data_IF_716741768449
#
_entry.id   IF_716741768449
#
_cell.length_a   1.000
_cell.length_b   1.000
_cell.length_c   1.000
_cell.angle_alpha   90.00
_cell.angle_beta   90.00
_cell.angle_gamma   90.00
#
_symmetry.space_group_name_H-M   'P 1'
#
loop_
_entity.id
_entity.type
_entity.pdbx_description
1 polymer ?
#
# COMPACT_ATOMS: atom_id res chain seq x y z
N UNK A 1 0.60 3.72 -6.86
CA UNK A 1 1.18 3.81 -5.76
C UNK A 1 3.17 3.05 -6.31
N UNK A 2 4.18 3.70 -5.63
CA UNK A 2 5.36 3.44 -5.81
C UNK A 2 5.40 3.91 -7.48
N UNK A 3 4.89 4.72 -8.05
CA UNK A 3 5.43 4.96 -9.72
C UNK A 3 6.41 5.63 -9.58
N UNK A 4 6.80 6.85 -8.87
CA UNK A 4 7.57 7.56 -8.53
C UNK A 4 9.31 6.39 -8.25
N UNK A 5 9.07 6.03 -7.40
CA UNK A 5 10.09 4.88 -7.02
C UNK A 5 10.95 4.04 -8.07
N UNK A 6 9.06 3.43 -8.79
CA UNK A 6 9.76 2.05 -10.29
C UNK A 6 10.64 3.18 -11.31
N UNK A 7 10.12 4.71 -11.75
CA UNK A 7 10.69 5.52 -12.51
C UNK A 7 11.78 6.05 -12.52
N UNK A 8 12.14 6.09 -11.22
CA UNK A 8 13.54 6.41 -10.62
C UNK A 8 14.50 5.26 -10.76
N UNK A 9 14.01 4.00 -10.21
CA UNK A 9 15.14 2.84 -10.43
C UNK A 9 15.05 2.58 -12.16
N UNK A 10 14.07 3.21 -12.86
CA UNK A 10 14.41 2.66 -14.08
C UNK A 10 15.03 3.15 -14.67
N UNK A 11 15.11 4.90 -13.96
CA UNK A 11 15.96 5.78 -14.88
C UNK A 11 17.69 5.74 -14.70
N UNK A 12 17.78 5.47 -13.27
CA UNK A 12 19.08 4.87 -12.89
C UNK A 12 19.56 3.40 -13.60
N UNK A 13 18.70 2.49 -13.75
CA UNK A 13 19.61 1.48 -14.30
C UNK A 13 19.36 1.94 -16.41
N UNK A 14 18.82 2.96 -16.46
CA UNK A 14 19.21 3.10 -17.76
C UNK A 14 20.53 4.00 -17.79
N UNK A 15 21.29 4.45 -17.18
CA UNK A 15 22.31 5.21 -16.48
C UNK A 15 21.90 6.63 -16.43
N UNK A 16 20.80 7.31 -16.27
CA UNK A 16 20.28 8.27 -16.60
C UNK A 16 20.41 9.05 -14.39
N UNK A 17 20.73 10.46 -14.79
CA UNK A 17 21.19 11.16 -13.69
C UNK A 17 19.23 11.20 -13.39
N UNK A 18 18.72 11.91 -11.67
CA UNK A 18 18.30 12.40 -11.11
C UNK A 18 18.61 13.09 -10.70
N UNK A 19 18.26 14.69 -10.84
CA UNK A 19 18.08 15.71 -10.24
C UNK A 19 16.84 16.29 -9.71
N UNK A 20 17.27 17.29 -8.19
CA UNK A 20 16.35 18.00 -7.66
C UNK A 20 16.34 19.23 -8.01
N UNK A 21 15.64 19.74 -8.11
CA UNK A 21 15.55 21.00 -9.29
C UNK A 21 14.67 22.17 -7.94
N UNK A 22 15.43 23.14 -7.36
CA UNK A 22 14.71 23.67 -6.23
C UNK A 22 13.48 24.84 -6.83
N UNK A 23 13.92 25.43 -7.83
CA UNK A 23 13.55 26.82 -8.57
C UNK A 23 12.23 26.44 -8.74
N UNK A 24 11.37 25.52 -8.72
CA UNK A 24 10.22 25.28 -9.25
C UNK A 24 9.36 24.60 -7.64
N UNK A 25 7.88 25.12 -7.26
CA UNK A 25 7.31 24.24 -6.92
C UNK A 25 5.76 24.02 -7.67
N UNK A 26 5.54 22.77 -6.86
CA UNK A 26 4.18 22.00 -6.80
C UNK A 26 3.36 22.44 -5.67
N UNK A 27 2.03 22.48 -5.93
CA UNK A 27 1.01 22.43 -5.15
C UNK A 27 0.41 20.97 -4.87
N UNK A 28 0.84 20.48 -4.49
CA UNK A 28 -0.15 18.82 -4.06
C UNK A 28 -0.93 19.35 -3.22
N UNK A 29 -1.90 18.79 -3.15
CA UNK A 29 -3.43 19.23 -2.62
C UNK A 29 -3.50 17.34 -2.13
N UNK A 30 -2.85 17.03 -1.16
CA UNK A 30 -3.05 15.75 0.04
C UNK A 30 -4.27 15.82 0.34
N UNK A 31 -4.91 14.72 -0.13
CA UNK A 31 -6.20 13.56 0.49
C UNK A 31 -6.79 14.57 -0.07
N UNK A 32 -7.50 15.62 -1.38
CA UNK A 32 -8.50 15.50 -1.58
C UNK A 32 -9.53 14.70 -2.25
N UNK A 33 -8.85 13.90 -3.02
CA UNK A 33 -9.92 12.67 -3.30
C UNK A 33 -9.81 11.70 -2.24
N UNK A 34 -9.72 11.58 -1.17
CA UNK A 34 -9.34 10.36 0.29
C UNK A 34 -10.79 10.74 0.78
N UNK A 35 -11.16 12.33 0.95
CA UNK A 35 -11.98 12.20 1.79
C UNK A 35 -13.76 11.59 1.94
N UNK A 36 -13.80 11.09 0.66
CA UNK A 36 -14.97 10.67 0.19
C UNK A 36 -15.35 9.05 0.84
N UNK A 37 -16.18 8.68 1.52
CA UNK A 37 -16.61 7.21 2.15
C UNK A 37 -16.21 6.38 0.87
N UNK A 38 -15.34 5.28 1.62
CA UNK A 38 -15.26 3.83 0.65
C UNK A 38 -13.93 4.14 -0.35
N UNK A 39 -13.39 5.27 -0.42
CA UNK A 39 -12.20 5.71 -0.84
C UNK A 39 -11.24 5.83 -0.14
N UNK A 40 -10.96 6.10 1.17
CA UNK A 40 -9.91 5.34 1.91
C UNK A 40 -9.38 3.71 2.11
N UNK A 41 -10.77 3.10 2.11
CA UNK A 41 -10.47 1.61 1.53
C UNK A 41 -9.49 1.07 1.06
N UNK A 42 -10.09 1.91 -0.52
CA UNK A 42 -9.85 1.41 -1.77
C UNK A 42 -8.03 1.94 -2.07
N UNK A 43 -8.07 3.16 -1.58
CA UNK A 43 -6.55 3.55 -1.18
C UNK A 43 -5.69 2.93 -0.54
N UNK A 44 -5.98 2.58 0.53
CA UNK A 44 -5.39 1.30 1.45
C UNK A 44 -4.71 -0.27 0.34
N UNK A 45 -5.74 -0.75 0.12
CA UNK A 45 -6.07 -1.61 -0.35
C UNK A 45 -5.06 -1.64 -1.52
N UNK A 46 -5.20 -0.47 -2.57
CA UNK A 46 -4.23 -0.52 -3.63
C UNK A 46 -2.83 -0.10 -3.07
N UNK A 47 -2.29 0.69 -2.18
CA UNK A 47 -0.99 1.30 -1.80
C UNK A 47 -0.03 -0.23 -0.94
N UNK A 48 -0.87 -1.05 -0.33
CA UNK A 48 -0.68 -2.34 -0.05
C UNK A 48 -0.48 -3.22 -1.48
N UNK A 49 -1.12 -3.34 -2.36
CA UNK A 49 -1.00 -4.05 -3.30
C UNK A 49 0.36 -3.81 -4.25
N UNK A 50 0.11 -2.20 -4.45
CA UNK A 50 1.24 -1.96 -5.07
C UNK A 50 3.23 -1.90 -4.17
N UNK A 51 2.93 -1.89 -3.29
CA UNK A 51 4.20 -2.08 -2.51
C UNK A 51 4.35 -3.20 -2.43
N UNK A 52 3.69 -4.64 -2.28
CA UNK A 52 3.59 -6.00 -2.36
C UNK A 52 4.38 -6.22 -3.67
N UNK A 53 4.00 -5.40 -4.88
CA UNK A 53 4.03 -5.72 -6.39
C UNK A 53 5.83 -5.06 -6.63
N UNK A 54 5.96 -3.60 -5.87
CA UNK A 54 7.14 -3.35 -6.10
C UNK A 54 8.31 -4.12 -5.61
N UNK A 55 8.04 -4.56 -4.28
CA UNK A 55 9.14 -5.46 -3.42
C UNK A 55 8.90 -6.83 -4.49
N UNK A 56 8.36 -7.14 -5.12
CA UNK A 56 8.45 -8.37 -6.05
C UNK A 56 9.39 -8.41 -6.98
N UNK A 57 9.64 -6.51 -7.75
CA UNK A 57 9.92 -6.50 -8.79
C UNK A 57 11.35 -6.62 -8.35
N UNK A 58 11.96 -5.65 -7.57
CA UNK A 58 13.16 -5.22 -7.27
C UNK A 58 13.81 -5.79 -6.12
N UNK A 59 12.91 -6.85 -4.96
CA UNK A 59 13.79 -7.47 -4.02
C UNK A 59 13.55 -8.42 -4.47
N UNK A 60 14.69 -9.38 -3.61
CA UNK A 60 14.53 -11.10 -3.39
C UNK A 60 12.85 -11.24 -2.58
N UNK A 61 12.68 -12.61 -3.12
CA UNK A 61 11.74 -13.54 -2.24
C UNK A 61 11.66 -13.27 -1.09
N UNK A 62 12.66 -13.28 -0.18
CA UNK A 62 13.06 -13.40 1.35
C UNK A 62 12.62 -12.09 1.49
N UNK A 63 12.78 -10.93 1.35
CA UNK A 63 12.03 -9.66 1.46
C UNK A 63 10.49 -9.06 1.06
N UNK A 64 9.86 -9.88 0.42
CA UNK A 64 8.72 -10.10 0.25
C UNK A 64 8.22 -10.65 1.16
N UNK A 65 9.00 -11.94 1.59
CA UNK A 65 8.00 -12.51 2.89
C UNK A 65 8.03 -11.53 3.94
N UNK A 66 9.30 -11.14 4.10
CA UNK A 66 9.48 -10.57 5.61
C UNK A 66 8.51 -8.98 5.11
N UNK A 67 8.09 -8.62 4.19
CA UNK A 67 7.08 -7.61 4.18
C UNK A 67 5.68 -8.08 4.21
N UNK A 68 5.59 -9.17 3.75
CA UNK A 68 4.04 -9.80 4.24
C UNK A 68 3.69 -9.99 5.96
N UNK A 69 4.72 -10.36 6.33
CA UNK A 69 5.12 -11.13 7.88
C UNK A 69 5.02 -9.66 8.27
N UNK A 70 5.41 -8.74 8.01
CA UNK A 70 5.10 -7.39 8.94
C UNK A 70 3.85 -6.73 9.16
N UNK A 71 3.52 -6.45 7.29
CA UNK A 71 1.81 -5.86 7.17
C UNK A 71 0.58 -6.87 7.86
N UNK A 72 0.95 -8.25 7.98
CA UNK A 72 0.33 -9.25 8.66
C UNK A 72 -0.15 -9.06 10.34
N UNK A 73 1.51 -8.55 11.06
CA UNK A 73 1.82 -8.31 11.92
C UNK A 73 1.54 -6.54 12.34
N UNK A 74 1.28 -6.15 11.75
CA UNK A 74 0.41 -4.70 11.97
C UNK A 74 -1.03 -4.49 11.86
N UNK A 75 -1.68 -5.38 10.94
CA UNK A 75 -2.68 -6.00 11.22
C UNK A 75 -3.68 -6.58 12.19
N UNK A 76 -2.71 -7.83 12.64
CA UNK A 76 -2.74 -8.42 13.82
C UNK A 76 -3.77 -7.41 15.31
N UNK A 77 -1.90 -6.24 15.21
CA UNK A 77 -1.54 -5.74 16.48
C UNK A 77 -3.09 -4.72 16.59
N UNK A 78 -3.41 -3.91 14.87
CA UNK A 78 -4.30 -3.32 14.73
C UNK A 78 -6.02 -2.97 14.87
N UNK A 79 -6.21 -4.73 14.33
CA UNK A 79 -6.88 -5.34 15.00
C UNK A 79 -7.55 -5.41 17.16
N UNK A 80 -6.37 -6.21 17.37
CA UNK A 80 -6.17 -6.27 19.09
C UNK A 80 -6.20 -5.15 19.38
N UNK A 81 -5.74 -3.71 18.87
CA UNK A 81 -6.11 -2.71 19.55
C UNK A 81 -7.96 -2.16 19.59
N UNK A 82 -8.00 -2.07 18.45
CA UNK A 82 -9.70 -1.62 18.18
C UNK A 82 -10.23 -2.88 18.89
N UNK A 83 -10.21 -4.20 19.07
CA UNK A 83 -11.33 -4.77 20.16
C UNK A 83 -10.81 -4.48 21.57
N UNK A 84 -9.33 -3.86 21.84
CA UNK A 84 -9.51 -3.48 23.11
C UNK A 84 -9.62 -1.94 23.40
N UNK A 85 -10.38 -1.03 22.06
CA UNK A 85 -10.65 -0.28 22.96
C UNK A 85 -12.30 -0.19 22.96
N UNK A 86 -12.74 -1.21 21.99
CA UNK A 86 -14.57 -1.90 22.21
C UNK A 86 -14.91 -1.93 23.52
N UNK A 87 -13.69 -2.54 24.19
CA UNK A 87 -13.88 -2.87 25.15
C UNK A 87 -13.99 -1.58 26.72
N UNK A 88 -13.49 -0.53 26.56
CA UNK A 88 -13.85 0.73 26.84
C UNK A 88 -14.75 2.08 26.18
N UNK A 89 -16.51 1.52 26.10
CA UNK A 89 -17.00 2.34 25.58
C UNK A 89 -16.51 3.44 24.36
N UNK A 90 -16.90 3.20 23.29
CA UNK A 90 -17.25 3.86 22.05
C UNK A 90 -18.21 3.17 21.34
N UNK A 91 -19.20 3.73 20.71
CA UNK A 91 -19.84 2.91 19.53
C UNK A 91 -19.54 2.45 18.67
N UNK A 92 -20.36 0.94 18.77
CA UNK A 92 -19.66 -0.22 17.47
C UNK A 92 -19.36 0.23 16.20
N UNK A 93 -20.28 1.36 15.65
CA UNK A 93 -20.06 1.05 13.93
C UNK A 93 -19.04 1.63 13.37
N UNK A 94 -18.20 2.36 13.98
CA UNK A 94 -16.52 2.89 14.20
C UNK A 94 -15.66 2.06 13.89
N UNK A 95 -16.10 0.79 14.35
CA UNK A 95 -14.91 -0.16 14.40
C UNK A 95 -15.09 -1.24 13.55
N UNK A 96 -16.30 -1.52 13.00
CA UNK A 96 -16.92 -2.83 12.04
C UNK A 96 -16.15 -2.58 10.76
N UNK A 97 -16.28 -1.60 9.65
CA UNK A 97 -15.51 -1.04 8.95
C UNK A 97 -13.61 -1.45 9.05
N UNK A 98 -12.98 -1.06 9.88
CA UNK A 98 -12.02 -0.86 10.40
C UNK A 98 -11.42 -2.52 10.33
N UNK A 99 -12.16 -3.25 10.96
CA UNK A 99 -11.89 -4.60 11.43
C UNK A 99 -12.19 -5.73 9.75
N UNK A 100 -13.41 -5.19 8.97
CA UNK A 100 -13.48 -6.35 7.69
C UNK A 100 -12.13 -6.13 7.13
N UNK A 101 -11.96 -4.46 6.68
CA UNK A 101 -10.94 -4.57 5.70
C UNK A 101 -9.36 -4.60 6.49
N UNK A 102 -9.18 -4.79 7.11
CA UNK A 102 -8.16 -5.69 7.54
C UNK A 102 -8.08 -7.05 7.64
N UNK A 103 -9.35 -7.39 8.16
CA UNK A 103 -9.24 -8.82 7.79
C UNK A 103 -8.99 -9.24 6.07
N UNK A 104 -9.87 -8.51 5.06
CA UNK A 104 -9.76 -8.79 3.93
C UNK A 104 -7.76 -8.48 3.71
N UNK A 105 -7.18 -7.69 4.22
CA UNK A 105 -5.99 -7.70 3.89
C UNK A 105 -5.10 -9.08 3.99
N UNK A 106 -5.24 -9.75 5.39
CA UNK A 106 -4.90 -10.84 5.86
C UNK A 106 -5.20 -11.97 4.71
N UNK A 107 -6.08 -12.12 4.03
CA UNK A 107 -6.38 -13.13 3.18
C UNK A 107 -5.78 -12.90 2.05
N UNK A 108 -5.16 -11.78 1.55
CA UNK A 108 -5.29 -11.21 0.10
C UNK A 108 -4.15 -11.85 -0.50
N UNK A 109 -4.19 -12.74 -1.11
CA UNK A 109 -2.94 -13.35 -2.14
C UNK A 109 -2.49 -12.14 -3.03
N UNK A 110 -1.63 -11.99 -3.56
CA UNK A 110 -1.28 -11.14 -4.65
C UNK A 110 -1.83 -11.42 -6.09
N UNK A 111 -2.33 -10.78 -6.49
CA UNK A 111 -2.99 -10.59 -7.41
C UNK A 111 -1.89 -10.38 -8.82
N UNK A 112 -1.58 -11.19 -9.78
CA UNK A 112 -1.04 -11.18 -11.00
C UNK A 112 -1.11 -9.44 -10.96
N UNK A 113 -0.37 -8.75 -11.70
CA UNK A 113 -0.40 -7.45 -12.21
C UNK A 113 -0.71 -7.44 -13.43
N UNK A 114 -1.96 -6.72 -14.51
CA UNK A 114 -2.30 -7.51 -15.48
C UNK A 114 -0.98 -6.97 -16.67
N UNK A 115 -0.21 -6.10 -15.92
CA UNK A 115 1.39 -6.51 -16.83
C UNK A 115 1.74 -7.42 -17.37
N UNK A 116 1.53 -8.77 -16.10
CA UNK A 116 2.73 -9.96 -17.19
C UNK A 116 2.00 -10.99 -17.71
N UNK A 117 0.60 -9.87 -18.66
CA UNK A 117 -0.12 -10.71 -19.13
C UNK A 117 0.09 -10.52 -21.02
N UNK A 118 1.13 -9.01 -20.76
CA UNK A 118 1.37 -8.61 -22.37
C UNK A 118 2.99 -9.14 -22.91
N UNK A 119 3.53 -9.72 -21.95
CA UNK A 119 5.21 -9.88 -22.25
C UNK A 119 4.84 -11.27 -23.41
N UNK A 120 3.76 -11.98 -23.61
CA UNK A 120 3.92 -13.51 -24.07
C UNK A 120 3.48 -13.32 -26.04
N UNK A 121 3.86 -12.09 -26.53
CA UNK A 121 4.26 -12.27 -27.79
C UNK A 121 5.04 -11.65 -28.43
#
# INVERSE_FOLDING_TARGET
>A
YNEEDDFCRRTRRAGEGICYFPETSVKHLLGQSTHQPGVRERVIMETYKSNLYFYSKYYSKGWNIILRFLYKLTFILSTIRSLAKLMKDKPIHEVDDSISLKLRMLFLSPEKSPSDSVSGR
#
